data_IF_172953980734
#
_entry.id   IF_172953980734
#
_cell.length_a   1.000
_cell.length_b   1.000
_cell.length_c   1.000
_cell.angle_alpha   90.00
_cell.angle_beta   90.00
_cell.angle_gamma   90.00
#
_symmetry.space_group_name_H-M   'P 1'
#
loop_
_entity.id
_entity.type
_entity.pdbx_description
1 polymer ?
#
# COMPACT_ATOMS: atom_id res chain seq x y z
N UNK A 1 -13.73 -11.00 19.22
CA UNK A 1 -12.78 -11.81 18.08
C UNK A 1 -13.67 -11.01 16.78
N UNK A 2 -12.89 -9.84 16.53
CA UNK A 2 -13.58 -9.20 15.92
C UNK A 2 -13.10 -9.38 14.38
N UNK A 3 -14.42 -10.13 13.32
CA UNK A 3 -13.68 -10.74 12.21
C UNK A 3 -12.94 -9.35 11.47
N UNK A 4 -11.69 -9.26 11.36
CA UNK A 4 -11.07 -8.53 10.05
C UNK A 4 -11.47 -8.67 8.86
N UNK A 5 -12.15 -7.74 8.51
CA UNK A 5 -12.86 -7.53 6.77
C UNK A 5 -11.64 -8.12 6.01
N UNK A 6 -11.96 -9.24 5.00
CA UNK A 6 -10.82 -9.61 3.94
C UNK A 6 -10.84 -8.61 2.90
N UNK A 7 -10.20 -8.92 2.10
CA UNK A 7 -9.50 -7.93 0.58
C UNK A 7 -11.03 -8.57 -0.01
N UNK A 8 -10.99 -9.28 0.10
CA UNK A 8 -12.36 -9.93 -0.59
C UNK A 8 -13.82 -9.33 -0.43
N UNK A 9 -13.68 -9.19 1.04
CA UNK A 9 -15.37 -8.69 1.98
C UNK A 9 -15.29 -6.75 1.41
N UNK A 10 -13.85 -6.36 1.61
CA UNK A 10 -14.04 -4.74 1.03
C UNK A 10 -13.92 -4.29 -0.58
N UNK A 11 -13.62 -5.39 -0.93
CA UNK A 11 -14.16 -5.57 -2.70
C UNK A 11 -15.74 -5.28 -2.87
N UNK A 12 -16.22 -6.64 -2.19
CA UNK A 12 -18.05 -6.36 -2.28
C UNK A 12 -18.43 -5.24 -2.09
N UNK A 13 -18.06 -4.83 -0.64
CA UNK A 13 -18.91 -3.68 -0.20
C UNK A 13 -18.23 -2.43 -1.47
N UNK A 14 -17.24 -2.25 -1.59
CA UNK A 14 -17.04 -0.95 -2.72
C UNK A 14 -17.71 -1.09 -3.95
N UNK A 15 -18.31 -2.78 -4.62
CA UNK A 15 -19.07 -2.84 -5.41
C UNK A 15 -20.30 -2.70 -5.01
N UNK A 16 -20.77 -2.48 -3.78
CA UNK A 16 -22.04 -2.51 -3.27
C UNK A 16 -23.06 -1.76 -4.29
N UNK A 17 -24.60 -2.06 -4.48
CA UNK A 17 -25.27 -1.42 -5.15
C UNK A 17 -25.57 -0.07 -4.96
N UNK A 18 -25.73 -0.24 -3.41
CA UNK A 18 -25.94 1.30 -2.89
C UNK A 18 -25.08 2.21 -2.46
N UNK A 19 -25.36 3.11 -2.64
CA UNK A 19 -24.04 4.56 -2.85
C UNK A 19 -23.44 4.46 -1.39
N UNK A 20 -24.56 4.47 -0.49
CA UNK A 20 -23.88 5.02 1.21
C UNK A 20 -22.90 3.64 1.67
N UNK A 21 -23.33 2.15 1.19
CA UNK A 21 -22.56 0.81 1.41
C UNK A 21 -21.02 1.40 0.81
N UNK A 22 -20.92 1.67 -0.35
CA UNK A 22 -19.65 1.91 -0.68
C UNK A 22 -18.85 3.46 0.44
N UNK A 23 -19.62 4.47 0.81
CA UNK A 23 -19.05 5.02 1.50
C UNK A 23 -18.74 4.98 2.98
N UNK A 24 -19.44 3.75 3.12
CA UNK A 24 -19.00 3.15 4.17
C UNK A 24 -17.76 2.50 4.40
N UNK A 25 -17.56 1.28 3.40
CA UNK A 25 -16.66 0.78 3.15
C UNK A 25 -14.97 1.82 2.89
N UNK A 26 -15.42 3.00 2.17
CA UNK A 26 -13.97 4.09 2.09
C UNK A 26 -13.98 4.51 3.25
N UNK A 27 -14.91 4.25 4.44
CA UNK A 27 -14.66 5.45 5.78
C UNK A 27 -14.04 3.90 6.51
N UNK A 28 -14.25 3.12 6.37
CA UNK A 28 -13.54 1.59 6.70
C UNK A 28 -11.90 1.91 6.73
N UNK A 29 -11.92 2.29 5.45
CA UNK A 29 -10.39 2.70 4.36
C UNK A 29 -9.68 3.01 5.55
N UNK A 30 -10.39 4.27 6.02
CA UNK A 30 -9.76 5.83 6.03
C UNK A 30 -9.68 5.18 7.90
N UNK A 31 -10.27 4.37 8.47
CA UNK A 31 -10.19 4.05 10.24
C UNK A 31 -8.71 3.06 10.31
N UNK A 32 -8.90 2.13 9.21
CA UNK A 32 -7.81 1.62 9.02
C UNK A 32 -6.16 2.28 9.04
N UNK A 33 -6.40 3.19 7.95
CA UNK A 33 -5.48 3.98 8.06
C UNK A 33 -4.60 4.80 8.93
N UNK A 34 -5.62 5.07 10.19
CA UNK A 34 -5.18 5.88 11.12
C UNK A 34 -4.87 4.68 12.19
N UNK A 35 -4.99 3.89 12.39
CA UNK A 35 -4.76 2.65 13.03
C UNK A 35 -2.86 2.46 12.60
N UNK A 36 -3.08 2.12 11.19
CA UNK A 36 -1.63 2.17 10.32
C UNK A 36 -0.56 3.16 9.93
N UNK A 37 -0.62 3.96 10.74
CA UNK A 37 -0.36 5.70 10.45
C UNK A 37 1.24 4.71 9.93
N UNK A 38 2.22 4.30 10.55
CA UNK A 38 3.58 4.10 10.47
C UNK A 38 3.72 3.01 9.56
N UNK A 39 3.14 2.75 8.71
CA UNK A 39 3.21 1.85 7.28
C UNK A 39 3.67 2.38 6.28
N UNK A 40 4.66 2.06 5.42
CA UNK A 40 4.72 2.98 4.39
C UNK A 40 3.73 2.98 3.63
N UNK A 41 2.89 2.58 3.32
CA UNK A 41 2.02 2.83 2.01
C UNK A 41 0.76 3.56 2.82
N UNK A 42 0.66 4.43 3.76
CA UNK A 42 0.06 4.92 4.75
C UNK A 42 -0.05 6.60 4.25
N UNK A 43 0.39 7.01 3.69
CA UNK A 43 0.41 8.25 2.52
C UNK A 43 0.09 8.06 1.33
N UNK A 44 0.09 6.99 0.69
CA UNK A 44 -0.20 6.96 -0.91
C UNK A 44 -2.31 6.39 -0.32
N UNK A 45 -2.36 5.87 0.63
CA UNK A 45 -3.38 5.42 1.18
C UNK A 45 -4.67 6.80 1.05
N UNK A 46 -3.90 7.34 2.00
CA UNK A 46 -4.32 9.06 2.49
C UNK A 46 -4.67 9.88 1.24
N UNK A 47 -4.02 9.72 -0.07
CA UNK A 47 -3.57 10.50 -0.95
C UNK A 47 -5.24 9.92 -1.63
N UNK A 48 -5.06 8.43 -1.66
CA UNK A 48 -5.91 7.73 -2.26
C UNK A 48 -7.45 8.17 -1.79
N UNK A 49 -7.79 7.79 -0.22
CA UNK A 49 -9.37 8.27 0.18
C UNK A 49 -9.45 9.75 0.13
N UNK A 50 -8.29 10.87 0.02
CA UNK A 50 -8.70 12.20 0.11
C UNK A 50 -9.37 12.50 -1.04
N UNK A 51 -9.39 11.51 -2.48
CA UNK A 51 -9.91 11.61 -3.61
C UNK A 51 -11.37 11.24 -3.18
N UNK A 52 -11.75 10.41 -2.86
CA UNK A 52 -13.09 9.98 -2.25
C UNK A 52 -13.46 8.78 -3.47
N UNK A 53 -14.89 8.55 -3.66
CA UNK A 53 -15.57 7.93 -4.31
C UNK A 53 -15.50 8.12 -5.88
N UNK A 54 -15.27 7.89 -6.77
CA UNK A 54 -15.18 8.08 -8.57
C UNK A 54 -17.22 8.26 -8.40
N UNK A 55 -17.21 9.21 -9.23
CA UNK A 55 -19.00 9.27 -9.55
C UNK A 55 -19.28 7.82 -10.55
N UNK A 56 -18.68 7.40 -11.44
CA UNK A 56 -19.16 5.71 -11.95
C UNK A 56 -19.59 4.92 -11.51
N UNK A 57 -20.69 4.25 -12.43
CA UNK A 57 -21.03 3.20 -12.10
C UNK A 57 -20.44 2.01 -11.81
N UNK A 58 -20.53 1.19 -11.04
CA UNK A 58 -19.79 -0.03 -10.52
C UNK A 58 -19.53 -1.08 -11.66
N UNK A 59 -19.92 -0.41 -12.49
CA UNK A 59 -20.00 -1.67 -14.29
C UNK A 59 -18.81 -1.39 -14.89
N UNK A 60 -18.21 0.48 -14.23
CA UNK A 60 -17.75 0.83 -15.41
C UNK A 60 -16.16 0.08 -15.42
N UNK A 61 -15.21 -0.05 -15.96
CA UNK A 61 -13.83 -0.26 -16.22
C UNK A 61 -12.67 0.65 -14.93
N UNK A 62 -12.97 1.92 -15.44
CA UNK A 62 -12.63 2.67 -14.65
C UNK A 62 -12.89 2.96 -13.46
N UNK A 63 -14.29 2.73 -12.81
CA UNK A 63 -14.70 2.32 -11.44
C UNK A 63 -13.68 0.75 -10.68
N UNK A 64 -13.92 -0.34 -11.45
CA UNK A 64 -13.50 -1.37 -11.14
C UNK A 64 -11.74 -1.18 -11.61
N UNK A 65 -11.14 -0.70 -12.09
CA UNK A 65 -9.68 -0.07 -11.49
C UNK A 65 -9.50 0.44 -10.40
N UNK A 66 -10.09 1.52 -10.10
CA UNK A 66 -10.07 2.02 -8.79
C UNK A 66 -10.66 1.32 -7.37
N UNK A 67 -11.60 0.45 -7.85
CA UNK A 67 -11.60 -0.57 -6.58
C UNK A 67 -10.46 -1.51 -6.29
N UNK A 68 -10.04 -2.07 -7.59
CA UNK A 68 -8.74 -3.08 -7.52
C UNK A 68 -7.47 -2.12 -6.70
N UNK A 69 -7.45 -0.95 -6.77
CA UNK A 69 -6.52 -0.12 -6.28
C UNK A 69 -6.57 0.09 -4.79
N UNK A 70 -8.10 0.13 -4.40
CA UNK A 70 -8.24 -0.01 -3.34
C UNK A 70 -8.38 -1.14 -2.35
N UNK A 71 -8.37 -2.11 -2.83
CA UNK A 71 -8.26 -3.37 -2.25
C UNK A 71 -6.78 -3.71 -2.75
N UNK A 72 -5.81 -3.36 -3.32
CA UNK A 72 -3.94 -3.22 -3.52
C UNK A 72 -3.50 -2.84 -2.26
N UNK A 73 -4.00 -1.41 -2.27
CA UNK A 73 -4.05 -1.32 -0.91
C UNK A 73 -4.17 -1.36 0.63
N UNK A 74 -5.15 -1.92 0.93
CA UNK A 74 -5.99 -3.49 1.74
C UNK A 74 -4.92 -4.08 2.10
N UNK A 75 -4.84 -4.84 1.34
CA UNK A 75 -3.45 -6.22 1.10
C UNK A 75 -1.95 -5.41 1.95
N UNK A 76 -1.27 -4.37 0.84
CA UNK A 76 -0.30 -3.63 1.29
C UNK A 76 -0.05 -3.34 2.80
N UNK A 77 -1.19 -3.04 3.07
CA UNK A 77 -1.40 -2.41 4.72
C UNK A 77 -1.36 -3.48 5.68
N UNK A 78 -2.18 -4.49 5.08
CA UNK A 78 -2.25 -5.80 6.10
C UNK A 78 -1.07 -7.33 5.66
N UNK A 79 -0.32 -6.63 4.52
CA UNK A 79 0.87 -7.93 4.22
C UNK A 79 1.83 -7.32 5.97
N UNK A 80 1.85 -8.62 6.18
CA UNK A 80 2.64 -8.95 7.25
C UNK A 80 4.16 -7.84 7.01
N UNK A 81 5.23 -7.24 7.45
CA UNK A 81 6.32 -7.41 7.70
C UNK A 81 7.11 -8.48 7.34
N UNK A 82 7.16 -8.91 6.64
CA UNK A 82 7.93 -10.26 6.07
C UNK A 82 8.68 -10.33 4.91
N UNK A 83 9.04 -8.99 4.60
CA UNK A 83 10.44 -9.00 3.44
C UNK A 83 11.27 -7.42 3.49
N UNK A 84 11.74 -6.89 4.62
CA UNK A 84 13.15 -6.60 4.07
C UNK A 84 14.02 -7.67 4.75
N UNK A 85 14.02 -8.75 2.97
CA UNK A 85 15.54 -8.88 2.45
C UNK A 85 16.62 -8.17 2.85
N UNK A 86 17.45 -8.80 3.89
CA UNK A 86 18.67 -7.87 3.90
C UNK A 86 19.21 -7.28 2.58
N UNK A 87 18.96 -5.50 2.17
CA UNK A 87 19.79 -5.18 1.68
C UNK A 87 21.75 -5.33 1.83
N UNK A 88 22.09 -6.38 0.76
CA UNK A 88 23.33 -6.33 1.23
C UNK A 88 24.46 -5.10 1.12
N UNK A 89 24.39 -4.65 2.68
CA UNK A 89 25.26 -2.85 2.71
C UNK A 89 27.30 -3.62 2.35
N UNK A 90 26.95 -3.36 1.07
CA UNK A 90 28.05 -3.69 -0.09
C UNK A 90 29.26 -2.65 1.03
N UNK A 91 30.31 -3.35 1.75
CA UNK A 91 31.21 -3.23 2.75
C UNK A 91 31.78 -2.65 2.25
N UNK A 92 32.54 -1.93 1.49
CA UNK A 92 33.35 -1.41 0.69
C UNK A 92 35.09 -1.58 0.87
N UNK A 93 35.28 -3.08 0.38
CA UNK A 93 36.75 -3.35 -0.27
C UNK A 93 37.85 -2.10 -0.19
N UNK A 94 38.51 -1.93 1.11
CA UNK A 94 39.18 -0.93 0.67
C UNK A 94 40.63 -1.52 -0.43
N UNK A 95 40.37 -1.64 -1.53
CA UNK A 95 41.79 -2.10 -2.12
C UNK A 95 42.74 -0.89 -1.93
N UNK A 96 43.75 -1.66 -1.25
CA UNK A 96 45.20 -1.23 -1.15
C UNK A 96 45.62 -1.81 -1.82
N UNK A 97 46.32 -0.84 -3.41
CA UNK A 97 47.07 -1.05 -4.67
C UNK A 97 47.08 0.08 -5.05
N UNK A 98 48.18 0.51 -5.61
CA UNK A 98 49.43 0.81 -5.32
C UNK A 98 50.63 1.69 -5.56
N UNK A 99 51.14 2.26 -5.31
CA UNK A 99 51.83 3.78 -6.24
C UNK A 99 53.22 4.16 -5.87
N UNK A 100 54.20 3.63 -6.59
CA UNK A 100 55.80 3.97 -6.50
C UNK A 100 56.05 4.84 -5.99
N UNK A 101 57.69 4.93 -5.77
CA UNK A 101 58.64 5.85 -6.10
C UNK A 101 59.85 5.32 -5.17
N UNK A 102 61.31 5.05 -5.46
CA UNK A 102 61.89 6.00 -6.91
C UNK A 102 63.35 5.49 -6.15
N UNK A 103 64.70 5.55 -6.91
CA UNK A 103 66.25 5.89 -6.51
C UNK A 103 66.57 4.09 -6.35
N UNK A 104 67.77 4.07 -7.13
CA UNK A 104 68.74 4.78 -8.27
C UNK A 104 69.66 4.43 -9.21
#
# INVERSE_FOLDING_TARGET
MGQKTTAQALRDQLMAPRAIERVHAMHALELELEESRANPVADELEAFTARGIPFYAPEDPDYREWVSKAVNYWERLHAEPHAHAPVPCMSAAKGRRGGAKHHS
#
